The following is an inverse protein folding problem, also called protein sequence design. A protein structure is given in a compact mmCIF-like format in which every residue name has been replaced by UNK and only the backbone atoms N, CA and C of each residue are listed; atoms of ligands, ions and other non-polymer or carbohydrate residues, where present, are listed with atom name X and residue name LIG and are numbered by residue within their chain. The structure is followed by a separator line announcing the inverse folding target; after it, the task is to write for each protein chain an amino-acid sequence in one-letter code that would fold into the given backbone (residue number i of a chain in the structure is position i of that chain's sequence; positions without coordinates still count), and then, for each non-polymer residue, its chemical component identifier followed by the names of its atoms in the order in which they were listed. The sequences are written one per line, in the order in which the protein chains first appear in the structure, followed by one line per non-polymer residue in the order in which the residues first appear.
data_IF_881129248426
#
_entry.id   IF_881129248426
#
_cell.length_a   1.000
_cell.length_b   1.000
_cell.length_c   1.000
_cell.angle_alpha   90.00
_cell.angle_beta   90.00
_cell.angle_gamma   90.00
#
_symmetry.space_group_name_H-M   'P 1'
#
loop_
_entity.id
_entity.type
_entity.pdbx_description
1 polymer ?
#
# COMPACT_ATOMS: atom_id res chain seq x y z
N UNK A 1 33.96 19.76 16.06
CA UNK A 1 32.96 20.20 15.18
C UNK A 1 32.29 19.54 14.39
N UNK A 2 33.31 18.14 14.12
CA UNK A 2 32.52 16.96 13.27
C UNK A 2 31.63 16.04 13.75
N UNK A 3 31.63 15.82 14.56
CA UNK A 3 30.60 14.86 15.39
C UNK A 3 29.54 15.91 15.58
N UNK A 4 29.26 16.95 16.16
CA UNK A 4 27.95 17.36 16.30
C UNK A 4 26.91 17.56 14.90
N UNK A 5 27.88 17.47 13.78
CA UNK A 5 26.95 17.62 12.40
C UNK A 5 26.80 16.05 11.93
N UNK A 6 27.11 14.84 12.44
CA UNK A 6 26.83 13.65 12.47
C UNK A 6 25.59 13.32 12.91
N UNK A 7 25.56 13.69 14.44
CA UNK A 7 24.43 13.26 15.47
C UNK A 7 22.99 14.28 15.12
N UNK A 8 23.30 15.08 14.52
CA UNK A 8 22.27 15.97 13.44
C UNK A 8 21.47 15.10 12.72
N UNK A 9 22.27 14.89 11.36
CA UNK A 9 21.91 13.66 10.47
C UNK A 9 21.13 12.92 10.66
N UNK A 10 21.81 11.80 11.95
CA UNK A 10 21.35 10.75 12.52
C UNK A 10 19.79 10.93 12.77
N UNK A 11 19.39 12.44 13.68
CA UNK A 11 18.15 12.29 14.41
C UNK A 11 17.21 12.48 13.34
N UNK A 12 17.90 13.52 12.53
CA UNK A 12 16.68 13.52 10.88
C UNK A 12 16.45 12.11 10.35
N UNK A 13 16.98 11.11 10.21
CA UNK A 13 17.10 9.92 9.21
C UNK A 13 16.25 8.81 10.27
N UNK A 14 15.97 9.02 11.43
CA UNK A 14 14.80 8.54 12.21
C UNK A 14 13.67 9.02 12.27
N UNK A 15 13.39 9.63 11.82
CA UNK A 15 12.03 10.51 12.71
C UNK A 15 11.52 10.24 11.21
N UNK A 16 11.81 10.43 10.19
CA UNK A 16 10.83 9.67 8.51
C UNK A 16 9.67 9.16 8.71
N UNK A 17 10.32 7.78 9.37
CA UNK A 17 9.81 6.77 8.37
C UNK A 17 8.70 6.06 9.32
N UNK A 18 8.19 6.25 10.28
CA UNK A 18 7.01 6.62 10.95
C UNK A 18 5.80 7.43 10.35
N UNK A 19 6.32 8.81 9.84
CA UNK A 19 5.30 9.39 8.84
C UNK A 19 4.92 8.81 7.39
N UNK A 20 6.24 8.28 6.87
CA UNK A 20 5.62 7.17 5.90
C UNK A 20 5.04 6.27 5.64
N UNK A 21 4.86 5.38 6.95
CA UNK A 21 4.19 4.71 7.45
C UNK A 21 2.45 5.09 7.24
N UNK A 22 2.12 5.89 8.75
CA UNK A 22 1.28 6.55 8.78
C UNK A 22 0.75 7.50 7.54
N UNK A 23 1.10 8.08 6.12
CA UNK A 23 1.22 8.57 5.13
C UNK A 23 0.44 7.24 4.53
N UNK A 24 1.23 6.31 4.09
CA UNK A 24 0.94 5.26 3.56
C UNK A 24 -0.06 4.90 3.69
N UNK A 25 -0.61 4.48 5.39
CA UNK A 25 -1.98 3.57 6.02
C UNK A 25 -2.92 4.69 5.90
N UNK A 26 -3.07 6.22 6.05
CA UNK A 26 -3.74 7.00 5.42
C UNK A 26 -4.26 7.18 4.04
N UNK A 27 -3.61 7.23 3.06
CA UNK A 27 -3.53 7.20 2.05
C UNK A 27 -4.28 6.35 1.25
N UNK A 28 -4.27 4.56 1.66
CA UNK A 28 -4.79 3.47 1.33
C UNK A 28 -6.34 3.08 2.00
N UNK A 29 -6.36 3.71 2.87
CA UNK A 29 -7.46 3.76 3.99
C UNK A 29 -8.42 4.98 2.87
N UNK A 30 -8.05 5.92 2.54
CA UNK A 30 -8.90 6.81 1.65
C UNK A 30 -8.93 6.24 0.25
N UNK A 31 -8.40 5.58 -0.49
CA UNK A 31 -8.57 5.13 -1.48
C UNK A 31 -9.25 3.68 -1.79
N UNK A 32 -9.06 3.31 -0.60
CA UNK A 32 -10.09 1.83 -0.34
C UNK A 32 -11.76 2.44 -0.16
N UNK A 33 -11.84 3.48 0.44
CA UNK A 33 -13.21 4.08 0.98
C UNK A 33 -13.96 4.51 -0.91
N UNK A 34 -12.70 5.14 -1.30
CA UNK A 34 -12.90 5.64 -2.70
C UNK A 34 -13.70 4.45 -3.35
N UNK A 35 -12.56 3.98 -3.52
CA UNK A 35 -13.37 2.64 -4.25
C UNK A 35 -14.22 2.03 -4.30
N UNK A 36 -14.50 1.77 -2.67
CA UNK A 36 -15.53 1.18 -2.76
C UNK A 36 -17.14 2.32 -2.65
N UNK A 37 -16.89 3.36 -2.67
CA UNK A 37 -18.02 4.41 -3.05
C UNK A 37 -18.27 4.16 -4.42
N UNK A 38 -17.21 4.35 -5.57
CA UNK A 38 -17.16 3.85 -6.79
C UNK A 38 -18.00 2.99 -7.45
N UNK A 39 -17.82 1.60 -6.40
CA UNK A 39 -18.26 0.40 -6.86
C UNK A 39 -19.78 0.44 -6.60
N UNK A 40 -20.23 0.71 -5.44
CA UNK A 40 -21.42 1.24 -5.38
C UNK A 40 -22.39 2.30 -6.11
N UNK A 41 -21.46 2.99 -6.85
CA UNK A 41 -21.95 3.59 -7.45
C UNK A 41 -22.46 3.61 -9.09
N UNK A 42 -21.75 2.27 -9.47
CA UNK A 42 -22.11 1.56 -10.62
C UNK A 42 -22.86 0.47 -10.42
N UNK A 43 -23.69 -0.06 -10.74
CA UNK A 43 -24.73 -1.05 -10.34
C UNK A 43 -24.39 -2.27 -11.25
N UNK A 44 -23.65 -2.13 -12.28
CA UNK A 44 -22.84 -3.87 -13.01
C UNK A 44 -21.78 -4.12 -12.22
N UNK A 45 -21.15 -3.05 -11.63
CA UNK A 45 -19.90 -3.76 -10.60
C UNK A 45 -20.18 -4.42 -9.80
N UNK A 46 -21.28 -3.91 -8.86
CA UNK A 46 -22.01 -4.34 -7.45
C UNK A 46 -22.62 -5.64 -7.65
N UNK A 47 -23.46 -5.68 -8.13
CA UNK A 47 -24.12 -7.00 -8.89
C UNK A 47 -23.38 -8.08 -9.31
N UNK A 48 -22.45 -7.60 -10.44
CA UNK A 48 -21.23 -8.96 -10.95
C UNK A 48 -20.45 -9.02 -9.41
N UNK A 49 -20.16 -8.19 -8.70
CA UNK A 49 -19.54 -8.32 -7.44
C UNK A 49 -19.85 -9.54 -6.88
N UNK A 50 -21.43 -9.68 -6.54
CA UNK A 50 -22.56 -10.42 -5.07
C UNK A 50 -22.86 -11.45 -5.99
N UNK A 51 -22.42 -11.36 -7.38
CA UNK A 51 -23.19 -12.99 -7.74
C UNK A 51 -22.27 -14.13 -7.10
N UNK A 52 -20.94 -14.26 -6.40
CA UNK A 52 -20.44 -15.78 -5.72
C UNK A 52 -19.39 -14.78 -5.15
N UNK A 53 -20.03 -15.91 -3.30
CA UNK A 53 -18.35 -15.83 -2.57
C UNK A 53 -17.13 -15.55 -3.36
N UNK A 54 -17.24 -15.88 -4.21
CA UNK A 54 -15.27 -15.92 -4.97
C UNK A 54 -15.22 -14.50 -5.86
N UNK A 55 -16.15 -13.91 -6.64
CA UNK A 55 -16.67 -12.60 -7.11
C UNK A 55 -16.60 -11.71 -5.93
N UNK A 56 -16.88 -11.81 -4.62
CA UNK A 56 -16.99 -10.54 -3.89
C UNK A 56 -15.18 -10.94 -3.41
N UNK A 57 -14.82 -12.09 -2.90
CA UNK A 57 -13.67 -12.30 -2.77
C UNK A 57 -12.59 -11.56 -3.59
N UNK A 58 -12.57 -11.98 -4.86
CA UNK A 58 -12.24 -11.53 -5.59
C UNK A 58 -12.30 -9.87 -5.66
N UNK A 59 -12.99 -9.43 -6.21
CA UNK A 59 -13.80 -8.17 -6.03
C UNK A 59 -12.82 -7.13 -4.91
N UNK A 60 -12.92 -7.71 -3.58
CA UNK A 60 -11.92 -7.13 -2.45
C UNK A 60 -10.89 -6.99 -2.77
N UNK A 61 -10.27 -8.32 -2.85
CA UNK A 61 -8.55 -8.39 -3.35
C UNK A 61 -8.14 -7.06 -4.16
N UNK A 62 -8.96 -6.91 -5.69
CA UNK A 62 -8.27 -5.84 -6.57
C UNK A 62 -8.68 -5.09 -5.78
N UNK A 63 -9.57 -4.74 -5.24
CA UNK A 63 -9.77 -2.96 -4.52
C UNK A 63 -8.34 -2.72 -4.02
N UNK A 64 -8.37 -4.00 -2.74
CA UNK A 64 -7.10 -3.56 -1.86
C UNK A 64 -6.01 -4.20 -2.63
N UNK A 65 -5.58 -4.35 -3.64
CA UNK A 65 -4.35 -4.56 -4.22
C UNK A 65 -4.05 -2.87 -4.99
N UNK A 66 -4.95 -2.67 -5.91
CA UNK A 66 -4.90 -1.14 -6.53
C UNK A 66 -4.73 -0.28 -5.49
N UNK A 67 -5.15 0.17 -4.40
CA UNK A 67 -5.56 0.91 -3.31
C UNK A 67 -4.09 0.66 -2.93
N UNK A 68 -3.24 -0.39 -2.47
CA UNK A 68 -2.25 -0.47 -2.20
C UNK A 68 -1.19 0.04 -3.09
N UNK A 69 -1.19 -0.20 -4.26
CA UNK A 69 -0.63 0.29 -4.98
C UNK A 69 0.21 1.43 -5.06
N UNK A 70 -1.01 2.55 -5.54
CA UNK A 70 -1.31 3.75 -5.61
C UNK A 70 -0.97 4.72 -4.27
N UNK A 71 -1.38 3.55 -3.19
CA UNK A 71 -1.30 4.22 -1.48
C UNK A 71 0.41 4.32 -1.57
N UNK A 72 0.98 3.32 -1.88
CA UNK A 72 2.50 3.03 -1.85
C UNK A 72 3.25 3.87 -2.93
N UNK A 73 3.14 4.18 -4.31
CA UNK A 73 3.52 5.11 -5.18
C UNK A 73 3.37 6.43 -4.64
N UNK A 74 2.33 6.89 -4.28
CA UNK A 74 1.94 8.29 -3.67
C UNK A 74 2.88 8.54 -2.60
N UNK A 75 2.55 7.57 -1.20
CA UNK A 75 3.80 8.15 -0.48
C UNK A 75 4.89 7.80 -0.04
N UNK A 76 6.03 7.52 -1.33
CA UNK A 76 6.98 6.87 -1.99
C UNK A 76 7.19 8.69 -2.78
N UNK A 77 6.31 9.03 -3.68
CA UNK A 77 6.31 10.45 -3.99
C UNK A 77 6.41 11.87 -2.75
N UNK A 78 5.85 11.23 -2.18
CA UNK A 78 5.55 12.37 -0.78
C UNK A 78 6.88 12.44 0.00
N UNK A 79 7.66 11.51 0.28
CA UNK A 79 8.91 11.47 0.61
C UNK A 79 9.89 11.14 0.09
N UNK A 80 9.81 11.47 -0.93
CA UNK A 80 10.98 11.53 -2.26
C UNK A 80 12.34 11.95 -1.66
N UNK A 81 12.65 12.65 -0.96
CA UNK A 81 14.08 13.59 -0.54
C UNK A 81 15.19 12.49 0.43
N UNK A 82 14.40 11.18 1.00
CA UNK A 82 15.30 10.59 1.71
C UNK A 82 15.04 9.33 1.51
N UNK A 83 14.67 8.68 0.64
CA UNK A 83 14.70 7.17 0.46
C UNK A 83 15.99 6.85 -0.28
N UNK A 84 17.11 6.21 0.43
CA UNK A 84 18.22 5.85 -0.37
C UNK A 84 18.31 4.19 -0.36
N UNK A 85 17.48 3.40 -0.29
CA UNK A 85 17.40 2.14 0.02
C UNK A 85 15.92 1.46 -0.76
N UNK A 86 16.25 0.35 -1.56
CA UNK A 86 15.00 -0.60 -2.25
C UNK A 86 14.72 -1.22 -1.25
N UNK A 87 15.34 -2.11 -0.32
CA UNK A 87 14.83 -2.63 0.85
C UNK A 87 14.10 -2.07 1.98
N UNK A 88 14.06 -0.31 2.28
CA UNK A 88 13.77 0.18 2.95
C UNK A 88 12.21 0.54 2.28
N UNK A 89 12.09 1.15 1.23
CA UNK A 89 11.30 1.02 0.24
C UNK A 89 10.03 0.01 0.32
N UNK A 90 10.48 -0.79 0.15
CA UNK A 90 9.82 -2.08 -0.25
C UNK A 90 9.15 -2.21 1.81
N UNK A 91 9.71 -1.87 2.98
CA UNK A 91 9.34 -2.68 3.93
C UNK A 91 8.32 -1.68 4.12
N UNK A 92 8.30 -0.71 4.10
CA UNK A 92 7.68 0.37 4.51
C UNK A 92 6.43 0.95 3.75
N UNK A 93 6.37 -0.05 2.37
CA UNK A 93 5.31 0.21 1.79
C UNK A 93 4.64 -0.87 1.69
N UNK A 94 4.82 -2.09 2.31
CA UNK A 94 4.65 -3.62 2.35
C UNK A 94 3.88 -3.31 3.78
N UNK A 95 4.33 -2.98 5.42
CA UNK A 95 3.74 -3.10 6.65
C UNK A 95 2.40 -2.32 6.26
N UNK A 96 2.39 -0.69 5.53
CA UNK A 96 0.89 -0.06 5.50
C UNK A 96 -0.50 -1.21 4.99
N UNK A 97 0.42 -1.89 3.57
CA UNK A 97 -0.45 -2.39 3.01
C UNK A 97 -1.15 -3.91 3.48
N UNK A 98 -0.44 -4.29 4.87
CA UNK A 98 -0.26 -6.08 5.48
C UNK A 98 -1.39 -4.90 6.75
N UNK A 99 -1.07 -3.98 7.30
CA UNK A 99 -1.69 -3.26 8.27
C UNK A 99 -3.37 -3.28 7.68
N UNK A 100 -3.63 -2.26 6.79
CA UNK A 100 -4.40 -1.91 6.48
C UNK A 100 -5.17 -3.18 5.86
N UNK A 101 -4.83 -3.79 5.09
CA UNK A 101 -5.71 -5.36 4.21
C UNK A 101 -6.17 -6.43 5.51
N UNK A 102 -5.52 -5.99 7.21
CA UNK A 102 -5.85 -6.73 7.99
C UNK A 102 -7.30 -6.15 8.55
N UNK A 103 -7.64 -4.92 7.86
CA UNK A 103 -9.49 -4.47 8.37
C UNK A 103 -10.31 -5.71 7.98
N UNK A 104 -9.79 -6.06 6.59
CA UNK A 104 -10.66 -6.49 5.58
C UNK A 104 -10.51 -8.72 6.06
N UNK A 105 -10.15 -8.89 7.41
CA UNK A 105 -9.85 -10.33 8.21
C UNK A 105 -11.47 -10.82 7.77
N UNK A 106 -11.97 -9.94 8.83
CA UNK A 106 -13.01 -10.58 9.18
C UNK A 106 -14.46 -10.84 8.14
N UNK A 107 -14.58 -9.67 7.46
CA UNK A 107 -15.53 -10.49 5.92
C UNK A 107 -14.91 -11.09 5.38
N UNK A 108 -13.62 -11.24 5.29
CA UNK A 108 -13.04 -11.99 4.05
C UNK A 108 -13.09 -13.84 4.39
N UNK A 109 -12.62 -13.53 6.01
CA UNK A 109 -12.89 -14.63 6.89
C UNK A 109 -14.46 -15.68 7.23
N UNK A 110 -15.26 -14.69 7.04
CA UNK A 110 -16.55 -14.97 7.22
C UNK A 110 -17.40 -15.70 5.88
N UNK A 111 -17.02 -15.32 4.58
CA UNK A 111 -16.85 -15.85 3.32
C UNK A 111 -16.49 -17.10 2.78
N UNK A 112 -15.18 -17.50 3.29
CA UNK A 112 -14.01 -18.50 2.35
C UNK A 112 -13.33 -18.90 3.67
N UNK A 113 -13.35 -18.56 5.04
CA UNK A 113 -12.19 -19.00 5.69
C UNK A 113 -10.96 -18.27 5.58
N UNK A 114 -9.96 -18.79 6.27
CA UNK A 114 -8.30 -18.07 6.08
C UNK A 114 -8.12 -18.32 4.80
N UNK A 115 -8.52 -18.87 4.01
CA UNK A 115 -7.95 -18.66 2.11
C UNK A 115 -8.06 -17.88 1.69
N UNK A 116 -9.30 -17.16 1.66
CA UNK A 116 -9.91 -15.74 1.22
C UNK A 116 -9.26 -14.80 2.34
N UNK A 117 -8.54 -14.57 3.18
CA UNK A 117 -7.53 -13.65 3.86
C UNK A 117 -6.32 -13.91 3.24
N UNK A 118 -5.64 -14.89 2.57
CA UNK A 118 -4.89 -14.98 2.35
C UNK A 118 -4.55 -14.40 1.08
N UNK A 119 -5.55 -14.39 -0.07
CA UNK A 119 -5.97 -13.85 -0.91
C UNK A 119 -5.52 -12.60 -0.85
N UNK A 120 -6.51 -12.06 -0.14
CA UNK A 120 -6.72 -10.55 -0.01
C UNK A 120 -5.27 -9.51 0.22
N UNK A 121 -4.57 -10.01 1.28
CA UNK A 121 -3.42 -9.74 1.55
C UNK A 121 -2.33 -9.94 0.75
N UNK A 122 -2.21 -11.01 0.22
CA UNK A 122 -1.25 -11.42 -0.66
C UNK A 122 -0.98 -10.04 -1.71
N UNK A 123 -2.41 -9.82 -2.70
CA UNK A 123 -2.48 -9.12 -3.47
C UNK A 123 -2.14 -7.87 -3.00
N UNK A 124 -2.59 -7.14 -1.80
CA UNK A 124 -2.02 -5.80 -1.19
C UNK A 124 -0.62 -5.66 -0.93
N UNK A 125 -0.17 -6.84 -0.84
CA UNK A 125 1.40 -7.27 -0.25
C UNK A 125 2.56 -7.13 -1.63
N UNK A 126 1.75 -7.67 -2.70
CA UNK A 126 2.07 -8.05 -4.06
C UNK A 126 2.22 -6.33 -4.62
N UNK A 127 1.21 -6.00 -4.53
CA UNK A 127 0.56 -4.99 -5.20
C UNK A 127 1.41 -3.55 -4.94
N UNK A 128 2.03 -4.11 -3.42
CA UNK A 128 3.02 -2.59 -2.40
C UNK A 128 4.62 -2.71 -3.16
N UNK A 129 5.27 -4.61 -3.23
CA UNK A 129 6.46 -4.41 -4.14
C UNK A 129 6.39 -3.97 -5.06
N UNK A 130 5.26 -4.05 -5.83
CA UNK A 130 5.58 -3.77 -7.36
C UNK A 130 5.68 -2.39 -7.58
N UNK A 131 4.78 -1.80 -6.61
CA UNK A 131 4.95 -0.25 -6.66
C UNK A 131 5.92 0.57 -6.46
N UNK A 132 7.20 -0.24 -5.41
CA UNK A 132 8.14 -0.12 -4.91
C UNK A 132 9.06 0.35 -5.95
N UNK A 133 8.75 -1.24 -6.53
CA UNK A 133 10.14 -2.02 -7.51
C UNK A 133 9.88 -0.44 -9.18
N UNK A 134 8.58 -0.15 -9.21
CA UNK A 134 8.14 0.83 -10.37
C UNK A 134 8.94 2.42 -9.99
N UNK A 135 8.74 2.49 -8.76
CA UNK A 135 9.52 3.79 -7.94
C UNK A 135 10.97 3.85 -8.20
N UNK A 136 11.79 2.41 -7.74
CA UNK A 136 13.05 2.52 -7.58
C UNK A 136 13.53 2.67 -9.58
N UNK A 137 12.19 2.25 -10.32
CA UNK A 137 13.47 2.14 -11.94
C UNK A 137 12.80 3.59 -12.30
N UNK A 138 11.88 4.62 -11.63
CA UNK A 138 11.65 5.41 -12.02
C UNK A 138 12.43 6.46 -11.78
N UNK A 139 13.11 6.48 -10.44
CA UNK A 139 14.32 7.07 -9.92
C UNK A 139 15.80 6.86 -10.50
N UNK A 140 15.90 5.72 -10.94
CA UNK A 140 16.95 5.36 -11.47
C UNK A 140 16.96 6.07 -12.64
N UNK A 141 16.24 6.38 -13.13
CA UNK A 141 16.71 7.03 -14.74
C UNK A 141 16.55 8.72 -14.34
N UNK A 142 15.97 8.80 -13.55
CA UNK A 142 16.43 10.27 -13.45
C UNK A 142 17.50 10.80 -12.83
N UNK A 143 18.69 9.93 -12.43
CA UNK A 143 19.88 10.11 -11.38
C UNK A 143 21.04 10.26 -12.72
N UNK A 144 20.47 9.49 -14.34
CA UNK A 144 21.38 9.70 -15.21
C UNK A 144 21.15 10.50 -16.37
N UNK A 145 20.39 11.95 -16.19
CA UNK A 145 20.28 12.59 -16.58
C UNK A 145 20.13 14.17 -16.11
#
# INVERSE_FOLDING_TARGET
MEDADRDVLLDDEYTWWPRLLVVGAALQVVLLIVAFLVMLSIPELTLGALESAQSVVGTVAWMNGLSSFVASLLAMFIVRRRLRSVAMLVVHSVVPAAVVSAVNIVPTYAMRGWLSVLVVISFAIIASIVASLVYAFLLRRDDYF
#
